data_IF_539304746170
#
_entry.id   IF_539304746170
#
_cell.length_a   1.000
_cell.length_b   1.000
_cell.length_c   1.000
_cell.angle_alpha   90.00
_cell.angle_beta   90.00
_cell.angle_gamma   90.00
#
_symmetry.space_group_name_H-M   'P 1'
#
loop_
_entity.id
_entity.type
_entity.pdbx_description
1 polymer ?
#
# COMPACT_ATOMS: atom_id res chain seq x y z
N UNK A 1 0.28 -18.90 1.50
CA UNK A 1 0.03 -17.38 1.49
C UNK A 1 -0.71 -16.71 3.05
N UNK A 2 -0.73 -17.35 3.99
CA UNK A 2 -0.64 -16.96 5.47
C UNK A 2 0.84 -16.51 5.94
N UNK A 3 1.65 -16.73 5.31
CA UNK A 3 3.05 -16.38 5.52
C UNK A 3 3.15 -14.52 4.68
N UNK A 4 2.44 -14.65 3.54
CA UNK A 4 2.57 -13.27 3.11
C UNK A 4 1.48 -12.30 3.58
N UNK A 5 0.56 -12.84 4.35
CA UNK A 5 -0.41 -11.74 4.85
C UNK A 5 -0.04 -11.33 6.49
N UNK A 6 0.86 -12.30 6.20
CA UNK A 6 1.43 -11.65 8.09
C UNK A 6 2.69 -10.72 7.53
N UNK A 7 3.17 -11.23 6.02
CA UNK A 7 4.76 -9.58 5.95
C UNK A 7 4.01 -8.80 5.59
N UNK A 8 2.77 -8.95 4.57
CA UNK A 8 2.01 -7.75 4.12
C UNK A 8 1.62 -6.98 5.18
N UNK A 9 0.95 -7.46 6.15
CA UNK A 9 0.24 -6.60 7.76
C UNK A 9 1.56 -6.10 8.34
N UNK A 10 2.97 -6.36 8.07
CA UNK A 10 3.53 -5.91 9.18
C UNK A 10 4.52 -4.14 8.31
N UNK A 11 4.53 -4.65 7.00
CA UNK A 11 4.70 -3.99 6.60
C UNK A 11 3.77 -2.61 6.05
N UNK A 12 2.40 -2.88 6.12
CA UNK A 12 1.11 -1.71 5.86
C UNK A 12 1.24 -1.48 7.34
N UNK A 13 1.48 -1.89 8.66
CA UNK A 13 1.91 -1.31 9.88
C UNK A 13 3.41 -0.58 9.99
N UNK A 14 4.36 -0.61 9.26
CA UNK A 14 5.28 -0.24 9.50
C UNK A 14 5.73 1.13 8.70
N UNK A 15 5.01 1.31 7.47
CA UNK A 15 5.35 1.69 6.26
C UNK A 15 4.04 2.73 5.59
N UNK A 16 2.68 1.66 5.68
CA UNK A 16 1.18 2.48 4.91
C UNK A 16 0.58 3.30 6.04
N UNK A 17 0.43 2.91 7.58
CA UNK A 17 -0.71 2.99 8.01
C UNK A 17 -1.08 4.59 8.90
N UNK A 18 0.28 5.30 8.72
CA UNK A 18 0.66 6.51 9.22
C UNK A 18 -0.08 7.35 7.89
N UNK A 19 -0.20 7.28 6.72
CA UNK A 19 -1.38 7.74 5.81
C UNK A 19 -2.34 7.08 5.42
N UNK A 20 -2.38 5.22 5.65
CA UNK A 20 -4.05 5.04 5.28
C UNK A 20 -4.67 4.37 6.54
N UNK A 21 -4.07 4.93 7.61
CA UNK A 21 -4.91 4.53 8.63
C UNK A 21 -4.45 3.00 9.23
N UNK A 22 -5.13 2.42 10.33
CA UNK A 22 -4.85 1.02 10.57
C UNK A 22 -5.92 0.09 10.16
N UNK A 23 -6.96 0.86 9.87
CA UNK A 23 -7.94 0.29 9.49
C UNK A 23 -8.31 0.37 7.58
N UNK A 24 -7.20 1.20 7.33
CA UNK A 24 -7.30 1.33 5.55
C UNK A 24 -8.14 2.53 5.31
N UNK A 25 -8.81 3.45 6.06
CA UNK A 25 -9.79 4.51 5.88
C UNK A 25 -9.12 6.07 5.31
N UNK A 26 -7.94 5.64 5.74
CA UNK A 26 -6.89 7.16 5.10
C UNK A 26 -7.35 8.30 6.31
N UNK A 27 -7.22 9.28 5.32
CA UNK A 27 -7.90 10.64 5.89
C UNK A 27 -7.96 11.74 4.77
N UNK A 28 -9.39 11.59 4.17
CA UNK A 28 -9.90 12.30 3.50
C UNK A 28 -10.06 14.10 3.76
N UNK A 29 -9.59 14.57 2.50
CA UNK A 29 -9.44 14.63 1.24
C UNK A 29 -7.84 14.23 1.12
N UNK A 30 -6.79 14.41 2.49
CA UNK A 30 -5.38 14.05 2.08
C UNK A 30 -4.43 12.56 2.07
N UNK A 31 -5.74 11.66 2.49
CA UNK A 31 -4.75 10.39 2.46
C UNK A 31 -6.20 9.37 1.75
N UNK A 32 -5.91 9.01 0.69
CA UNK A 32 -7.16 7.93 0.26
C UNK A 32 -7.59 6.96 0.92
N UNK A 33 -8.59 6.25 1.09
CA UNK A 33 -9.33 5.19 1.79
C UNK A 33 -8.70 4.31 0.83
N UNK A 34 -7.86 2.61 1.11
CA UNK A 34 -7.62 1.53 0.65
C UNK A 34 -9.26 0.83 0.30
N UNK A 35 -10.40 1.16 1.15
CA UNK A 35 -11.12 0.10 1.78
C UNK A 35 -11.81 0.13 0.57
N UNK A 36 -11.95 -1.21 -0.36
CA UNK A 36 -13.58 -1.20 -1.27
C UNK A 36 -13.53 -0.96 -2.01
N UNK A 37 -12.59 0.01 -2.78
CA UNK A 37 -12.77 1.33 -4.05
C UNK A 37 -11.43 1.34 -4.97
N UNK A 38 -11.97 2.02 -5.85
CA UNK A 38 -10.54 2.43 -6.80
C UNK A 38 -9.36 1.02 -6.96
N UNK A 39 -8.27 1.44 -6.72
CA UNK A 39 -7.23 0.71 -7.08
C UNK A 39 -7.12 -0.26 -6.34
N UNK A 40 -7.45 0.04 -4.88
CA UNK A 40 -7.25 -1.37 -3.81
C UNK A 40 -7.97 -2.70 -4.43
N UNK A 41 -8.77 -2.65 -4.89
CA UNK A 41 -9.64 -3.40 -5.50
C UNK A 41 -9.54 -3.85 -6.93
N UNK A 42 -9.07 -3.16 -7.49
CA UNK A 42 -8.84 -3.11 -9.23
C UNK A 42 -7.37 -3.87 -9.48
N UNK A 43 -7.01 -3.74 -10.85
CA UNK A 43 -6.25 -4.09 -11.12
C UNK A 43 -4.88 -4.45 -10.75
N UNK A 44 -3.91 -5.18 -10.33
CA UNK A 44 -3.04 -4.82 -9.62
C UNK A 44 -1.71 -4.41 -10.23
N UNK A 45 -1.11 -4.88 -11.32
CA UNK A 45 -0.69 -3.89 -12.21
C UNK A 45 0.02 -2.09 -11.38
N UNK A 46 -1.43 -1.59 -11.41
CA UNK A 46 -1.26 -0.25 -11.63
C UNK A 46 -1.12 0.04 -9.43
N UNK A 47 -2.01 -1.01 -8.63
CA UNK A 47 -1.36 -0.84 -7.43
C UNK A 47 0.00 -1.15 -7.15
N UNK A 48 0.30 -2.20 -7.72
CA UNK A 48 2.13 -2.29 -7.61
C UNK A 48 3.15 -1.00 -8.67
N UNK A 49 2.48 -0.54 -9.25
CA UNK A 49 2.93 0.72 -10.13
C UNK A 49 3.10 1.77 -8.84
N UNK A 50 1.69 1.96 -7.88
CA UNK A 50 2.07 3.01 -7.32
C UNK A 50 2.86 3.03 -5.88
N UNK A 51 2.59 1.48 -5.52
CA UNK A 51 4.06 1.06 -4.16
C UNK A 51 5.36 1.08 -4.96
N UNK A 52 5.71 1.31 -6.08
CA UNK A 52 7.17 1.06 -6.25
C UNK A 52 7.40 2.39 -7.10
N UNK A 53 6.55 3.37 -7.12
CA UNK A 53 7.18 4.58 -8.00
C UNK A 53 6.15 5.81 -7.53
N UNK A 54 5.63 5.58 -6.35
CA UNK A 54 4.81 6.65 -5.53
C UNK A 54 4.11 7.34 -6.73
N UNK A 55 3.33 8.47 -6.48
CA UNK A 55 2.38 9.10 -7.68
C UNK A 55 2.47 10.36 -7.16
N UNK A 56 3.20 10.84 -8.21
CA UNK A 56 3.33 12.40 -8.50
C UNK A 56 2.18 13.47 -8.03
N UNK A 57 2.66 14.48 -7.51
CA UNK A 57 1.54 15.25 -7.01
C UNK A 57 0.82 15.04 -5.67
N UNK A 58 1.38 14.15 -5.08
CA UNK A 58 0.96 14.03 -3.67
C UNK A 58 2.04 13.27 -2.74
N UNK A 59 1.61 12.92 -1.40
CA UNK A 59 2.58 12.58 -0.40
C UNK A 59 2.91 10.84 -0.72
N UNK A 60 2.38 10.17 -1.23
CA UNK A 60 2.26 8.52 -1.15
C UNK A 60 4.20 9.19 -2.06
N UNK A 61 5.06 8.20 -1.62
CA UNK A 61 6.51 8.42 -2.15
C UNK A 61 6.30 6.84 -2.53
N UNK A 62 7.85 6.44 -3.59
CA UNK A 62 7.70 5.49 -3.91
C UNK A 62 8.71 4.45 -2.67
N UNK A 63 8.66 3.27 -3.08
CA UNK A 63 9.07 1.74 -1.65
C UNK A 63 9.89 1.50 -1.84
N UNK A 64 10.46 1.44 -3.95
CA UNK A 64 11.47 0.71 -4.13
C UNK A 64 12.61 1.27 -3.67
N UNK A 65 13.48 1.90 -2.94
CA UNK A 65 14.60 1.92 -1.96
C UNK A 65 14.12 1.35 -0.64
N UNK A 66 13.21 1.14 -0.60
CA UNK A 66 12.97 0.66 1.08
C UNK A 66 12.37 -0.71 1.47
N UNK A 67 11.77 -1.23 0.13
CA UNK A 67 11.61 -3.01 0.20
C UNK A 67 11.38 -3.14 -0.60
N UNK A 68 11.95 -4.71 -0.45
CA UNK A 68 12.38 -5.51 -1.83
C UNK A 68 10.61 -6.15 -2.51
N UNK A 69 11.32 -6.71 -3.30
CA UNK A 69 9.95 -7.20 -4.29
C UNK A 69 8.81 -8.78 -3.79
N UNK A 70 9.44 -9.08 -2.94
CA UNK A 70 8.51 -9.92 -1.54
C UNK A 70 7.65 -9.31 -0.60
N UNK A 71 8.27 -8.01 -0.33
CA UNK A 71 7.27 -7.32 0.58
C UNK A 71 6.76 -6.31 0.19
N UNK A 72 6.81 -5.81 -1.49
CA UNK A 72 6.10 -4.76 -1.69
C UNK A 72 4.81 -6.20 -2.64
N UNK A 73 5.13 -7.29 -2.95
CA UNK A 73 4.02 -8.20 -3.29
C UNK A 73 2.87 -8.40 -1.92
N UNK A 74 3.88 -8.69 -0.73
CA UNK A 74 3.10 -9.19 0.43
C UNK A 74 2.22 -8.13 0.58
N UNK A 75 2.72 -6.63 0.81
CA UNK A 75 1.60 -5.90 1.47
C UNK A 75 0.45 -4.89 0.07
N UNK A 76 0.83 -5.38 -1.38
CA UNK A 76 -0.23 -5.53 -2.31
C UNK A 76 -1.43 -6.36 -1.82
N UNK A 77 -0.88 -7.72 -1.21
CA UNK A 77 -1.82 -8.42 -1.50
C UNK A 77 -2.76 -8.91 0.45
N UNK A 78 -2.32 -8.09 1.13
CA UNK A 78 -2.55 -7.93 2.24
C UNK A 78 -3.97 -7.31 2.08
#
# INVERSE_FOLDING_TARGET
MAELMETGEKVYAQHCQTCHQANGEGIPPAFPSLVGQGLAIGPIDPHIDIVVNGKAGSAMQAFAAQLNPAEIAAVVTY
#
